data_IF_767618369008
#
_entry.id   IF_767618369008
#
_cell.length_a   1.000
_cell.length_b   1.000
_cell.length_c   1.000
_cell.angle_alpha   90.00
_cell.angle_beta   90.00
_cell.angle_gamma   90.00
#
_symmetry.space_group_name_H-M   'P 1'
#
loop_
_entity.id
_entity.type
_entity.pdbx_description
1 polymer ?
#
# COMPACT_ATOMS: atom_id res chain seq x y z
N UNK A 1 15.17 16.94 -34.17
CA UNK A 1 14.69 15.79 -34.15
C UNK A 1 13.84 15.58 -32.71
N UNK A 2 13.19 15.29 -32.36
CA UNK A 2 12.14 15.08 -31.27
C UNK A 2 13.21 13.72 -30.41
N UNK A 3 13.49 14.02 -29.47
CA UNK A 3 14.44 12.68 -28.29
C UNK A 3 13.07 11.26 -28.20
N UNK A 4 13.59 10.71 -28.23
CA UNK A 4 12.55 9.42 -27.73
C UNK A 4 11.98 9.67 -26.09
N UNK A 5 10.66 9.48 -26.32
CA UNK A 5 9.85 9.34 -25.07
C UNK A 5 10.76 8.05 -23.92
N UNK A 6 10.21 8.30 -22.40
CA UNK A 6 10.22 6.99 -21.82
C UNK A 6 8.93 6.27 -21.60
N UNK A 7 9.08 5.29 -21.86
CA UNK A 7 8.25 4.29 -21.76
C UNK A 7 7.97 4.25 -20.31
N UNK A 8 6.70 4.26 -19.17
CA UNK A 8 6.00 3.62 -18.47
C UNK A 8 5.06 2.74 -18.91
N UNK A 9 5.30 1.76 -18.11
CA UNK A 9 3.78 0.40 -18.56
C UNK A 9 3.62 -0.15 -17.73
N UNK A 10 2.36 0.00 -17.43
CA UNK A 10 1.16 -0.14 -16.67
C UNK A 10 0.77 1.24 -15.72
N UNK A 11 -0.57 1.01 -15.77
CA UNK A 11 -0.86 2.57 -14.88
C UNK A 11 -1.48 2.42 -13.42
N UNK A 12 -0.19 1.53 -12.97
CA UNK A 12 -0.44 1.00 -11.17
C UNK A 12 -0.11 2.45 -10.64
N UNK A 13 -0.43 2.41 -9.30
CA UNK A 13 0.48 3.68 -8.37
C UNK A 13 1.73 4.03 -8.49
N UNK A 14 2.80 3.13 -9.10
CA UNK A 14 3.60 3.04 -9.20
C UNK A 14 4.22 3.60 -9.97
N UNK A 15 3.71 2.88 -11.54
CA UNK A 15 3.74 3.68 -12.76
C UNK A 15 3.46 5.27 -12.94
N UNK A 16 2.13 5.85 -12.29
CA UNK A 16 1.60 7.07 -12.02
C UNK A 16 2.35 7.94 -11.54
N UNK A 17 3.32 7.09 -9.97
CA UNK A 17 4.15 8.19 -9.43
C UNK A 17 5.53 8.32 -9.83
N UNK A 18 5.80 7.02 -11.31
CA UNK A 18 7.26 7.22 -11.70
C UNK A 18 6.88 7.98 -13.04
N UNK A 19 5.50 8.26 -13.80
CA UNK A 19 5.40 9.17 -14.79
C UNK A 19 5.05 10.24 -14.69
N UNK A 20 4.85 11.07 -13.39
CA UNK A 20 4.55 12.28 -13.01
C UNK A 20 5.58 13.06 -12.68
N UNK A 21 6.83 12.24 -11.87
CA UNK A 21 8.22 12.47 -11.45
C UNK A 21 8.88 13.03 -12.83
N UNK A 22 8.80 11.81 -13.97
CA UNK A 22 9.62 11.40 -14.95
C UNK A 22 9.80 13.14 -15.86
N UNK A 23 8.21 13.52 -15.64
CA UNK A 23 7.58 14.44 -16.84
C UNK A 23 7.71 15.55 -15.67
N UNK A 24 7.92 15.82 -14.63
CA UNK A 24 8.05 16.63 -13.91
C UNK A 24 9.79 17.37 -13.96
N UNK A 25 10.86 16.11 -14.33
CA UNK A 25 12.56 16.06 -14.99
C UNK A 25 12.59 16.55 -16.57
N UNK A 26 11.11 16.89 -17.24
CA UNK A 26 11.24 17.40 -18.57
C UNK A 26 11.04 16.53 -19.61
N UNK A 27 11.24 14.91 -19.20
CA UNK A 27 11.20 14.19 -19.76
C UNK A 27 10.01 13.96 -20.39
N UNK A 28 10.03 13.34 -21.78
CA UNK A 28 8.59 13.13 -22.83
C UNK A 28 8.20 11.97 -22.34
N UNK A 29 7.16 11.51 -21.31
CA UNK A 29 6.56 10.23 -21.25
C UNK A 29 5.53 10.09 -21.83
N UNK A 30 5.15 8.44 -22.14
CA UNK A 30 4.53 8.01 -22.47
C UNK A 30 3.98 6.96 -21.28
N UNK A 31 2.71 6.62 -21.53
CA UNK A 31 2.35 5.94 -20.30
C UNK A 31 1.33 4.53 -21.37
N UNK A 32 1.47 3.29 -21.16
CA UNK A 32 0.83 1.96 -21.80
C UNK A 32 0.09 1.57 -20.74
N UNK A 33 -1.37 1.41 -20.92
CA UNK A 33 -2.33 0.69 -19.97
C UNK A 33 -3.24 -0.13 -20.15
N UNK A 34 -2.95 -1.47 -20.27
CA UNK A 34 -4.05 -2.55 -20.92
C UNK A 34 -5.41 -2.22 -20.45
N UNK A 35 -5.99 -1.82 -19.20
CA UNK A 35 -7.00 -0.89 -19.17
C UNK A 35 -7.54 0.33 -19.98
N UNK A 36 -8.77 0.46 -19.56
CA UNK A 36 -9.61 1.98 -19.50
C UNK A 36 -9.53 2.93 -19.10
N UNK A 37 -8.43 2.53 -17.84
CA UNK A 37 -8.43 3.39 -16.28
C UNK A 37 -7.06 3.40 -15.48
N UNK A 38 -6.66 3.97 -15.28
CA UNK A 38 -5.41 4.39 -14.48
C UNK A 38 -5.90 3.88 -13.35
N UNK A 39 -4.95 3.41 -12.49
CA UNK A 39 -4.88 3.43 -11.12
C UNK A 39 -4.74 1.84 -10.59
N UNK A 40 -4.72 1.09 -12.09
CA UNK A 40 -4.68 -0.73 -11.75
C UNK A 40 -5.83 -0.94 -10.68
N UNK A 41 -5.32 -2.09 -10.01
CA UNK A 41 -6.24 -2.85 -8.88
C UNK A 41 -7.01 -1.91 -8.05
N UNK A 42 -6.20 -0.36 -7.22
CA UNK A 42 -6.53 0.74 -6.78
C UNK A 42 -7.95 1.08 -7.35
N UNK A 43 -8.20 1.17 -8.38
CA UNK A 43 -9.25 1.76 -9.11
C UNK A 43 -10.47 1.51 -9.30
N UNK A 44 -10.23 0.30 -9.00
CA UNK A 44 -11.39 -1.01 -8.56
C UNK A 44 -12.68 -0.17 -7.22
N UNK A 45 -13.63 -0.50 -7.48
CA UNK A 45 -14.68 0.61 -6.40
C UNK A 45 -14.00 -0.56 -5.04
N UNK A 46 -14.09 0.81 -4.20
CA UNK A 46 -13.65 0.36 -2.80
C UNK A 46 -12.29 -0.53 -2.37
N UNK A 47 -11.83 -0.86 -3.30
CA UNK A 47 -9.80 -1.46 -3.27
C UNK A 47 -9.25 -0.59 -2.45
N UNK A 48 -9.42 0.19 -2.75
CA UNK A 48 -8.18 1.60 -2.10
C UNK A 48 -9.32 2.12 -1.07
N UNK A 49 -8.23 1.38 0.41
CA UNK A 49 -8.80 2.08 1.41
C UNK A 49 -9.31 3.83 1.59
N UNK A 50 -10.35 3.85 2.63
CA UNK A 50 -10.74 5.44 2.34
C UNK A 50 -9.95 6.01 3.69
N UNK A 51 -9.25 5.43 4.20
CA UNK A 51 -8.62 5.92 5.47
C UNK A 51 -7.03 5.54 4.97
N UNK A 52 -6.00 6.52 5.09
CA UNK A 52 -5.08 6.64 4.62
C UNK A 52 -3.97 6.88 5.67
N UNK A 53 -2.66 5.87 5.74
CA UNK A 53 -1.61 5.57 6.52
C UNK A 53 -0.17 6.34 5.88
N UNK A 54 0.50 7.06 6.66
CA UNK A 54 1.46 7.62 6.24
C UNK A 54 1.49 8.62 5.02
N UNK A 55 0.86 9.34 5.06
CA UNK A 55 0.46 10.16 3.89
C UNK A 55 1.74 10.85 3.26
N UNK A 56 2.94 10.90 4.07
CA UNK A 56 4.04 11.53 3.53
C UNK A 56 4.68 11.23 2.05
N UNK A 57 4.69 9.99 1.53
CA UNK A 57 4.90 9.86 0.54
C UNK A 57 4.01 10.09 -0.68
N UNK A 58 2.68 10.61 -0.56
CA UNK A 58 1.41 11.12 -1.67
C UNK A 58 2.04 12.67 -1.25
N UNK A 59 2.48 13.31 0.01
CA UNK A 59 2.74 14.77 0.06
C UNK A 59 3.89 15.02 -0.79
N UNK A 60 5.03 14.05 -0.96
CA UNK A 60 6.30 13.88 -1.65
C UNK A 60 6.25 14.16 -3.39
N UNK A 61 5.24 12.58 -3.54
CA UNK A 61 4.87 12.68 -5.12
C UNK A 61 4.27 14.04 -5.59
N UNK A 62 3.24 14.63 -4.78
CA UNK A 62 2.72 16.20 -5.19
C UNK A 62 3.74 17.04 -5.48
N UNK A 63 4.40 17.35 -4.39
CA UNK A 63 5.70 18.33 -4.10
C UNK A 63 6.60 18.20 -5.65
N UNK A 64 6.83 16.86 -5.66
CA UNK A 64 8.00 16.52 -6.37
C UNK A 64 7.26 16.24 -7.92
N UNK A 65 6.06 16.53 -8.47
CA UNK A 65 5.76 16.51 -9.56
C UNK A 65 4.88 18.01 -9.69
N UNK A 66 4.58 18.77 -8.67
CA UNK A 66 4.14 20.24 -9.14
C UNK A 66 3.96 20.77 -7.75
N UNK A 67 2.92 21.05 -7.84
CA UNK A 67 2.06 21.65 -6.72
C UNK A 67 2.12 21.01 -5.71
N UNK A 68 1.97 21.16 -4.12
CA UNK A 68 2.36 20.35 -3.12
C UNK A 68 0.96 20.10 -2.81
N UNK A 69 0.66 19.08 -2.24
CA UNK A 69 -0.31 18.17 -2.15
C UNK A 69 -1.79 18.61 -1.33
N UNK A 70 -1.23 19.11 -0.45
CA UNK A 70 -2.30 20.10 0.38
C UNK A 70 -3.03 21.38 -0.39
N UNK A 71 -2.07 21.43 -1.12
CA UNK A 71 -2.47 22.78 -1.91
C UNK A 71 -3.18 22.54 -3.00
N UNK A 72 -3.22 21.33 -3.88
CA UNK A 72 -3.39 20.68 -4.64
C UNK A 72 -5.34 19.88 -4.06
N UNK A 73 -4.92 19.16 -2.98
CA UNK A 73 -6.29 19.23 -2.12
C UNK A 73 -7.25 20.12 -1.98
N UNK A 74 -7.21 21.76 -1.08
CA UNK A 74 -7.70 22.29 -1.53
C UNK A 74 -8.38 23.10 -2.84
N UNK A 75 -7.59 23.17 -3.59
CA UNK A 75 -8.16 23.93 -5.06
C UNK A 75 -9.01 23.30 -5.33
N UNK A 76 -9.53 21.54 -5.24
CA UNK A 76 -10.41 21.06 -5.78
C UNK A 76 -11.45 20.85 -4.46
N UNK A 77 -11.71 21.27 -3.46
CA UNK A 77 -12.07 20.83 -2.49
C UNK A 77 -12.27 19.62 -1.28
N UNK A 78 -10.84 19.30 -2.16
CA UNK A 78 -10.63 18.52 -0.82
C UNK A 78 -9.81 19.02 0.05
N UNK A 79 -9.78 17.70 1.51
CA UNK A 79 -9.19 18.12 2.44
C UNK A 79 -8.58 16.66 2.56
N UNK A 80 -7.21 16.58 3.64
CA UNK A 80 -6.90 15.19 4.20
C UNK A 80 -7.15 15.50 5.69
N UNK A 81 -7.76 15.26 6.46
CA UNK A 81 -8.32 15.33 8.00
C UNK A 81 -8.06 13.99 8.47
N UNK A 82 -7.25 14.22 10.10
CA UNK A 82 -7.39 12.71 11.12
C UNK A 82 -9.08 11.89 10.90
N UNK A 83 -8.71 10.65 10.64
CA UNK A 83 -9.57 9.74 10.78
C UNK A 83 -9.99 9.05 12.16
N UNK A 84 -11.10 8.71 12.50
CA UNK A 84 -11.48 8.37 13.81
C UNK A 84 -10.19 6.93 13.99
N UNK A 85 -10.59 7.02 15.61
CA UNK A 85 -9.73 5.43 15.62
C UNK A 85 -10.65 3.95 15.28
N UNK A 86 -9.54 3.20 14.82
CA UNK A 86 -10.37 2.03 14.38
C UNK A 86 -10.91 1.14 15.38
N UNK A 87 -11.91 0.62 15.12
CA UNK A 87 -12.58 -0.42 16.36
C UNK A 87 -12.56 -1.74 15.93
N UNK A 88 -12.09 -2.52 16.82
CA UNK A 88 -11.62 -4.31 17.08
C UNK A 88 -12.61 -5.06 17.36
N UNK A 89 -13.05 -5.78 16.76
CA UNK A 89 -13.97 -6.79 17.45
C UNK A 89 -13.26 -8.01 17.33
N UNK A 90 -12.75 -8.69 18.41
CA UNK A 90 -12.13 -9.81 18.64
C UNK A 90 -13.47 -11.20 18.86
N UNK A 91 -12.55 -12.49 18.64
CA UNK A 91 -13.33 -13.76 18.96
C UNK A 91 -13.55 -14.09 20.36
N UNK A 92 -13.17 -13.43 21.54
CA UNK A 92 -13.47 -13.56 22.85
C UNK A 92 -14.75 -12.72 23.03
N UNK A 93 -15.32 -12.04 22.30
CA UNK A 93 -16.69 -11.16 22.45
C UNK A 93 -15.70 -9.58 22.74
N UNK A 94 -15.15 -9.56 22.93
CA UNK A 94 -14.00 -8.31 23.85
C UNK A 94 -14.01 -7.14 22.10
N UNK A 95 -14.18 -5.51 22.85
CA UNK A 95 -14.08 -4.82 21.69
C UNK A 95 -12.94 -3.59 22.18
N UNK A 96 -12.69 -3.19 21.18
CA UNK A 96 -10.88 -2.08 21.65
C UNK A 96 -10.84 -0.98 20.47
N UNK A 97 -11.56 0.30 21.04
CA UNK A 97 -11.13 0.99 20.30
C UNK A 97 -9.74 1.69 20.18
N UNK A 98 -9.11 1.77 19.18
CA UNK A 98 -7.31 1.52 19.25
C UNK A 98 -7.32 3.41 19.05
N UNK A 99 -7.02 4.54 19.35
CA UNK A 99 -6.34 5.61 19.01
C UNK A 99 -5.10 5.39 18.74
N UNK A 100 -4.25 6.63 18.05
CA UNK A 100 -3.03 6.06 17.26
C UNK A 100 -2.10 7.25 18.42
N UNK A 101 -2.86 8.17 19.18
CA UNK A 101 -2.38 9.29 19.82
C UNK A 101 -1.38 8.29 20.38
N UNK A 102 -0.18 8.78 21.46
CA UNK A 102 0.32 7.94 22.63
C UNK A 102 -0.32 7.96 23.62
N UNK A 103 -0.67 8.98 24.15
CA UNK A 103 -1.39 9.00 25.50
C UNK A 103 -2.32 8.49 25.87
N UNK A 104 -3.26 8.96 24.79
CA UNK A 104 -4.84 7.60 24.57
C UNK A 104 -4.85 5.94 24.46
N UNK A 105 -3.78 6.20 23.27
CA UNK A 105 -3.38 4.58 23.21
C UNK A 105 -3.19 3.73 24.53
N UNK A 106 -2.49 4.19 24.94
CA UNK A 106 -1.77 3.75 26.27
C UNK A 106 -3.14 3.58 27.79
N UNK A 107 -3.68 4.99 27.81
CA UNK A 107 -5.04 4.99 28.67
C UNK A 107 -5.79 3.37 28.13
N UNK A 108 -6.16 3.82 26.85
CA UNK A 108 -7.34 2.52 26.38
C UNK A 108 -6.70 1.18 26.43
N UNK A 109 -5.46 0.91 25.97
CA UNK A 109 -4.88 -0.30 26.09
C UNK A 109 -4.44 -0.69 27.53
N UNK A 110 -4.26 0.43 28.55
CA UNK A 110 -4.58 -0.06 30.16
C UNK A 110 -5.69 -0.09 31.04
N UNK A 111 -6.62 0.47 30.33
CA UNK A 111 -8.10 -0.08 30.65
C UNK A 111 -8.73 -1.51 29.85
N UNK A 112 -8.59 -1.61 29.02
CA UNK A 112 -8.62 -3.11 28.45
C UNK A 112 -8.14 -4.42 28.27
N UNK A 113 -6.50 -4.07 28.68
CA UNK A 113 -5.85 -5.31 28.99
C UNK A 113 -5.06 -4.82 30.04
N UNK A 114 -5.30 -4.17 30.81
CA UNK A 114 -4.44 -3.85 32.19
C UNK A 114 -2.96 -3.15 31.72
N UNK A 115 -1.96 -2.75 32.86
CA UNK A 115 -0.92 -1.82 33.00
C UNK A 115 0.33 -2.88 32.14
N UNK A 116 0.66 -4.51 32.72
CA UNK A 116 1.20 -5.01 32.41
C UNK A 116 1.13 -5.49 30.48
N UNK A 117 0.32 -5.31 30.01
CA UNK A 117 -0.05 -6.10 29.05
C UNK A 117 0.19 -4.55 27.92
N UNK A 118 0.20 -3.30 28.01
CA UNK A 118 0.08 -2.10 27.50
C UNK A 118 1.36 -1.68 27.13
N UNK A 119 2.33 -2.11 28.82
CA UNK A 119 3.82 -1.92 28.53
C UNK A 119 4.00 -2.66 27.24
N UNK A 120 4.15 -4.04 27.53
CA UNK A 120 4.23 -4.97 26.26
C UNK A 120 4.18 -4.36 24.89
N UNK A 121 3.11 -4.19 24.97
CA UNK A 121 2.28 -3.34 23.32
C UNK A 121 3.16 -2.32 22.82
N UNK A 122 3.24 -1.23 23.95
CA UNK A 122 4.27 -0.11 23.99
C UNK A 122 5.54 -0.18 23.30
N UNK A 123 6.29 -1.19 24.25
CA UNK A 123 7.97 -1.47 24.24
C UNK A 123 8.17 -2.29 22.70
N UNK A 124 7.23 -3.08 22.09
CA UNK A 124 6.75 -3.54 20.44
C UNK A 124 6.85 -2.82 20.32
N UNK A 125 5.65 -1.53 19.75
CA UNK A 125 5.72 -0.43 19.17
C UNK A 125 6.81 0.30 18.77
N UNK A 126 7.96 0.42 19.97
CA UNK A 126 9.30 1.21 19.90
C UNK A 126 9.99 0.43 18.93
N UNK A 127 9.91 -0.84 19.28
CA UNK A 127 10.75 -1.72 18.72
C UNK A 127 10.55 -1.75 16.91
N UNK A 128 9.14 -1.63 16.72
CA UNK A 128 8.84 -1.62 15.62
C UNK A 128 9.27 -0.49 14.72
N UNK A 129 8.79 0.39 15.22
CA UNK A 129 9.28 2.01 15.01
C UNK A 129 10.95 2.34 14.70
N UNK A 130 12.02 1.69 15.39
CA UNK A 130 13.46 1.29 15.10
C UNK A 130 13.73 0.25 14.05
N UNK A 131 12.86 -0.86 13.70
CA UNK A 131 12.61 -1.58 12.82
C UNK A 131 12.18 -0.81 10.89
N UNK A 132 11.60 0.21 11.44
CA UNK A 132 11.04 0.91 10.40
C UNK A 132 12.11 1.45 9.38
N UNK A 133 12.96 2.99 10.82
CA UNK A 133 13.66 3.49 10.25
C UNK A 133 14.93 2.35 9.35
N UNK A 134 15.11 1.23 10.09
CA UNK A 134 16.17 0.07 8.66
C UNK A 134 15.55 0.09 7.10
N UNK A 135 14.48 -0.70 8.13
CA UNK A 135 13.14 -0.95 6.41
C UNK A 135 13.85 -0.06 5.71
N UNK A 136 13.04 1.55 5.95
CA UNK A 136 12.57 2.61 5.07
C UNK A 136 13.79 2.73 3.94
N UNK A 137 15.51 2.62 4.51
CA UNK A 137 16.30 3.18 3.65
C UNK A 137 16.86 1.78 3.08
N UNK A 138 16.37 0.44 3.25
CA UNK A 138 16.84 -0.99 2.44
C UNK A 138 15.42 -1.08 1.17
N UNK A 139 15.67 -0.20 0.41
CA UNK A 139 15.06 -0.74 -0.84
C UNK A 139 13.92 -0.10 -0.91
N UNK A 140 13.29 0.96 0.10
CA UNK A 140 12.12 2.05 -0.29
C UNK A 140 12.82 3.43 -0.63
N UNK A 141 13.63 3.98 0.23
CA UNK A 141 14.37 5.43 0.01
C UNK A 141 15.69 5.36 -0.86
N UNK A 142 16.38 4.37 -0.68
CA UNK A 142 17.48 3.93 -1.25
C UNK A 142 17.48 2.59 -1.70
N UNK A 143 18.54 2.43 -3.16
CA UNK A 143 18.28 1.32 -3.41
C UNK A 143 19.00 0.29 -2.75
N UNK A 144 18.54 -1.23 -2.78
CA UNK A 144 18.95 -2.00 -1.84
C UNK A 144 20.24 -3.17 -2.50
N UNK A 145 21.26 -3.19 -1.93
CA UNK A 145 21.99 -4.35 -2.56
C UNK A 145 22.45 -5.05 -1.10
N UNK A 146 22.69 -6.16 -1.47
CA UNK A 146 23.30 -7.33 -1.14
C UNK A 146 24.11 -7.23 0.36
N UNK A 147 25.00 -6.01 -0.04
CA UNK A 147 26.00 -5.22 0.68
C UNK A 147 25.66 -4.43 1.82
N UNK A 148 24.19 -3.79 1.60
CA UNK A 148 23.56 -3.11 2.76
C UNK A 148 22.77 -3.90 4.00
N UNK A 149 22.87 -5.26 3.84
CA UNK A 149 22.15 -6.16 4.34
C UNK A 149 23.13 -6.87 5.87
N UNK A 150 23.76 -5.75 6.26
CA UNK A 150 24.66 -6.48 7.28
C UNK A 150 24.44 -7.43 8.07
N UNK A 151 25.12 -8.30 8.99
CA UNK A 151 24.63 -9.08 9.87
C UNK A 151 23.34 -8.43 11.01
N UNK A 152 23.74 -6.98 11.80
CA UNK A 152 23.25 -6.05 12.46
C UNK A 152 22.00 -6.08 12.06
N UNK A 153 21.75 -5.36 10.77
CA UNK A 153 20.65 -5.67 10.12
C UNK A 153 19.44 -6.44 9.64
N UNK A 154 20.39 -7.47 9.42
CA UNK A 154 19.58 -8.50 9.29
C UNK A 154 18.77 -9.25 10.88
N UNK A 155 19.42 -9.07 11.90
CA UNK A 155 19.01 -9.33 12.90
C UNK A 155 18.21 -8.71 13.51
N UNK A 156 18.17 -7.51 13.41
CA UNK A 156 17.23 -5.79 13.81
C UNK A 156 16.04 -5.91 12.91
N UNK A 157 16.38 -6.34 11.12
CA UNK A 157 14.47 -6.07 10.82
C UNK A 157 14.17 -7.69 11.03
N UNK A 158 14.55 -8.77 11.97
CA UNK A 158 13.56 -9.84 12.32
C UNK A 158 13.28 -10.87 11.04
N UNK A 159 14.37 -10.67 10.10
CA UNK A 159 14.25 -11.49 8.77
C UNK A 159 14.06 -13.00 9.49
N UNK A 160 14.47 -13.49 10.57
CA UNK A 160 14.93 -14.62 11.10
C UNK A 160 13.45 -15.39 11.80
N UNK A 161 12.40 -14.27 11.81
CA UNK A 161 11.34 -15.09 12.62
C UNK A 161 10.10 -14.40 12.11
N UNK A 162 8.65 -14.75 12.10
CA UNK A 162 7.53 -14.43 11.30
C UNK A 162 6.89 -13.54 12.02
N UNK A 163 5.60 -12.82 11.89
CA UNK A 163 4.54 -11.83 12.17
C UNK A 163 4.01 -12.99 13.14
N UNK A 164 4.02 -14.30 13.15
CA UNK A 164 3.36 -15.46 13.94
C UNK A 164 4.02 -14.84 15.45
N UNK A 165 5.25 -15.59 15.14
CA UNK A 165 6.30 -15.26 16.16
C UNK A 165 6.12 -14.20 17.08
N UNK A 166 6.15 -13.26 16.31
CA UNK A 166 6.11 -12.05 17.06
C UNK A 166 4.94 -11.92 18.09
N UNK A 167 3.49 -12.35 17.37
CA UNK A 167 2.43 -12.46 17.97
C UNK A 167 2.19 -13.11 19.22
N UNK A 168 3.41 -14.03 19.67
CA UNK A 168 3.10 -15.20 20.52
C UNK A 168 3.88 -14.23 21.64
N UNK A 169 5.13 -13.50 21.20
CA UNK A 169 5.73 -13.09 22.34
C UNK A 169 4.76 -11.76 23.53
N UNK A 170 3.71 -11.13 22.57
CA UNK A 170 3.03 -10.48 23.35
C UNK A 170 2.34 -10.81 24.73
N UNK A 171 1.76 -12.37 24.56
CA UNK A 171 1.45 -13.06 25.55
C UNK A 171 -0.19 -12.01 25.58
N UNK A 172 0.15 -11.47 25.17
CA UNK A 172 -2.26 -11.55 25.13
C UNK A 172 -3.03 -11.66 24.08
N UNK A 173 -4.22 -12.37 24.16
CA UNK A 173 -4.91 -12.98 23.02
C UNK A 173 -5.60 -11.58 22.09
N UNK A 174 -5.63 -10.64 22.39
CA UNK A 174 -5.86 -9.31 21.39
C UNK A 174 -5.24 -8.84 21.04
N UNK A 175 -4.21 -8.33 21.68
CA UNK A 175 -2.59 -8.04 21.08
C UNK A 175 -1.99 -8.47 19.59
N UNK A 176 -2.17 -9.87 20.13
CA UNK A 176 -1.84 -11.30 19.09
C UNK A 176 -2.76 -11.26 18.33
N UNK A 177 -3.74 -10.64 17.94
CA UNK A 177 -4.81 -10.42 16.80
C UNK A 177 -4.51 -9.73 16.01
N UNK A 178 -4.34 -8.54 16.59
CA UNK A 178 -3.91 -6.95 15.72
C UNK A 178 -2.47 -7.51 15.31
N UNK A 179 -1.31 -7.83 15.52
CA UNK A 179 -0.75 -8.08 15.38
C UNK A 179 -0.26 -8.85 13.75
N UNK A 180 -1.39 -10.51 14.29
CA UNK A 180 -1.15 -11.46 12.75
C UNK A 180 -2.23 -10.74 11.43
N UNK A 181 -3.24 -9.40 12.31
CA UNK A 181 -4.21 -8.74 11.21
C UNK A 181 -2.60 -8.39 10.33
N UNK A 182 -1.59 -7.72 10.48
CA UNK A 182 -0.88 -6.97 9.40
C UNK A 182 -0.40 -7.88 8.18
N UNK A 183 -0.07 -9.02 8.71
CA UNK A 183 -0.09 -10.52 7.40
C UNK A 183 -0.72 -10.17 6.46
N UNK A 184 -2.10 -10.16 7.23
CA UNK A 184 -3.30 -10.93 6.56
C UNK A 184 -3.58 -9.77 5.62
N UNK A 185 -3.54 -8.32 5.84
CA UNK A 185 -3.87 -7.13 5.14
C UNK A 185 -2.92 -6.66 4.01
N UNK A 186 -1.86 -7.86 3.90
CA UNK A 186 -0.48 -7.51 2.81
C UNK A 186 -1.23 -9.05 2.36
N UNK A 187 -1.72 -10.03 2.26
CA UNK A 187 -2.57 -10.79 1.66
C UNK A 187 -1.47 -12.07 1.91
N UNK A 188 -0.62 -12.57 2.81
CA UNK A 188 -0.08 -13.18 3.42
C UNK A 188 -0.15 -13.34 4.60
N UNK A 189 0.23 -15.41 4.65
CA UNK A 189 0.00 -15.58 5.93
C UNK A 189 0.84 -15.19 7.46
N UNK A 190 0.39 -15.06 8.30
CA UNK A 190 1.26 -14.42 9.55
C UNK A 190 3.04 -15.63 10.15
N UNK A 191 2.17 -16.93 9.56
CA UNK A 191 3.14 -18.39 9.75
C UNK A 191 4.78 -18.00 8.93
N UNK A 192 4.51 -17.19 7.96
CA UNK A 192 5.50 -17.33 6.73
C UNK A 192 5.89 -15.52 6.09
N UNK A 193 5.24 -14.60 6.93
CA UNK A 193 5.41 -13.05 6.81
C UNK A 193 6.58 -12.97 8.03
N UNK A 194 7.52 -11.75 7.30
CA UNK A 194 8.57 -11.45 8.17
C UNK A 194 7.69 -10.86 8.74
N UNK A 195 8.78 -10.97 10.45
CA UNK A 195 7.85 -9.82 11.87
C UNK A 195 8.02 -8.37 11.63
N UNK A 196 8.98 -8.10 10.73
CA UNK A 196 9.01 -6.27 10.60
C UNK A 196 7.89 -5.74 9.78
N UNK A 197 7.02 -6.66 9.03
CA UNK A 197 5.65 -6.56 8.52
C UNK A 197 4.96 -5.55 9.67
N UNK A 198 5.08 -6.03 10.73
CA UNK A 198 4.07 -5.32 11.61
C UNK A 198 4.44 -4.09 12.14
N UNK A 199 5.63 -3.65 11.43
CA UNK A 199 5.79 -1.52 11.31
C UNK A 199 4.40 -1.11 11.03
N UNK A 200 3.51 -1.74 10.29
CA UNK A 200 2.24 -0.91 9.91
C UNK A 200 1.91 -0.21 11.49
N UNK A 201 1.57 -0.73 12.33
CA UNK A 201 1.08 -0.76 13.85
C UNK A 201 1.93 0.71 14.33
N UNK A 202 3.07 0.28 14.39
CA UNK A 202 3.75 1.49 14.91
C UNK A 202 3.72 2.44 13.95
N UNK A 203 3.68 2.51 12.11
CA UNK A 203 2.93 3.74 11.14
C UNK A 203 2.43 4.17 11.56
N UNK A 204 1.13 3.69 12.03
CA UNK A 204 -0.47 4.42 12.34
C UNK A 204 -0.15 4.84 13.89
N UNK A 205 0.26 5.18 15.10
CA UNK A 205 0.74 5.11 16.17
C UNK A 205 1.80 6.49 15.53
N UNK A 206 2.50 6.42 14.77
CA UNK A 206 3.41 7.43 14.76
C UNK A 206 3.24 8.93 13.64
N UNK A 207 2.44 8.26 12.43
CA UNK A 207 1.86 9.07 11.46
C UNK A 207 0.63 9.18 11.22
N UNK A 208 -0.53 8.81 12.54
CA UNK A 208 -1.47 8.85 12.49
C UNK A 208 -2.35 7.82 11.85
N UNK A 209 -3.94 8.26 11.53
CA UNK A 209 -4.65 8.02 10.11
C UNK A 209 -5.73 8.73 9.76
N UNK A 210 -5.89 9.37 8.76
CA UNK A 210 -5.98 9.76 7.99
C UNK A 210 -7.08 9.75 6.90
N UNK A 211 -7.93 10.86 6.81
CA UNK A 211 -9.17 10.16 5.54
C UNK A 211 -9.16 11.50 4.71
N UNK A 212 -9.74 11.08 3.38
CA UNK A 212 -9.75 11.96 2.60
C UNK A 212 -11.39 12.84 2.47
N UNK A 213 -11.42 14.13 2.37
CA UNK A 213 -13.07 14.35 2.25
C UNK A 213 -12.93 15.67 1.24
N UNK A 214 -14.14 15.45 0.83
CA UNK A 214 -14.56 16.80 -0.69
C UNK A 214 -15.76 17.65 0.39
N UNK A 215 -15.86 18.73 0.75
CA UNK A 215 -16.42 19.78 1.25
C UNK A 215 -17.22 19.50 1.99
N UNK A 216 -15.96 18.75 2.87
CA UNK A 216 -16.29 18.34 4.69
C UNK A 216 -16.93 17.07 4.51
N UNK A 217 -17.01 16.07 3.28
CA UNK A 217 -17.98 14.97 3.80
C UNK A 217 -16.78 13.93 3.64
N UNK A 218 -16.61 12.60 3.66
CA UNK A 218 -15.70 11.49 3.81
C UNK A 218 -15.93 11.50 2.10
N UNK A 219 -15.07 10.84 1.19
CA UNK A 219 -15.23 10.60 0.42
C UNK A 219 -13.97 9.29 -0.21
N UNK A 220 -14.26 8.61 -1.42
CA UNK A 220 -13.68 6.81 -1.32
C UNK A 220 -11.72 7.86 -1.45
N UNK A 221 -11.52 6.47 -1.41
CA UNK A 221 -9.79 6.76 -1.71
C UNK A 221 -9.73 6.72 -3.36
N UNK A 222 -10.23 6.42 -3.85
CA UNK A 222 -10.12 7.02 -5.74
C UNK A 222 -10.35 7.89 -5.66
N UNK A 223 -10.86 9.22 -5.25
CA UNK A 223 -10.77 10.22 -5.54
C UNK A 223 -8.98 10.69 -6.10
N UNK A 224 -8.37 9.74 -5.23
CA UNK A 224 -6.36 10.40 -4.54
C UNK A 224 -6.08 9.81 -6.30
N UNK A 225 -6.62 8.68 -6.68
CA UNK A 225 -6.25 8.58 -8.22
C UNK A 225 -6.58 9.23 -9.64
N UNK A 226 -8.21 10.23 -9.47
CA UNK A 226 -8.43 11.54 -10.01
C UNK A 226 -7.51 12.05 -9.93
N UNK A 227 -7.41 12.60 -9.13
CA UNK A 227 -6.32 13.87 -8.64
C UNK A 227 -4.72 13.59 -9.55
N UNK A 228 -4.54 12.53 -9.49
CA UNK A 228 -3.36 11.91 -9.82
C UNK A 228 -3.09 11.90 -11.16
N UNK A 229 -4.12 11.65 -11.94
CA UNK A 229 -4.64 11.34 -13.55
C UNK A 229 -4.37 12.88 -14.00
N UNK A 230 -5.15 13.89 -13.60
CA UNK A 230 -5.28 15.22 -13.51
C UNK A 230 -3.78 15.72 -13.11
N UNK A 231 -2.96 15.72 -12.17
CA UNK A 231 -1.91 15.97 -12.37
C UNK A 231 -1.13 15.64 -13.57
N UNK A 232 -1.17 14.11 -13.97
CA UNK A 232 0.15 13.67 -15.31
C UNK A 232 -0.50 14.34 -16.62
N UNK A 233 -1.73 14.67 -16.41
CA UNK A 233 -2.76 15.36 -17.85
C UNK A 233 -1.76 16.90 -17.51
N UNK A 234 -1.88 17.19 -16.96
CA UNK A 234 -0.79 19.04 -16.34
C UNK A 234 0.10 18.76 -16.96
N UNK A 235 1.51 17.85 -16.52
CA UNK A 235 2.80 17.70 -16.91
C UNK A 235 3.08 16.34 -18.25
N UNK A 236 2.07 17.03 -19.37
CA UNK A 236 1.67 16.23 -20.69
C UNK A 236 2.85 14.81 -20.71
N UNK A 237 2.03 13.80 -19.61
CA UNK A 237 2.26 12.82 -20.36
C UNK A 237 1.03 11.84 -20.94
N UNK A 238 1.74 11.46 -21.73
CA UNK A 238 0.78 10.76 -23.31
C UNK A 238 0.22 9.53 -22.51
N UNK A 239 -1.17 9.44 -22.49
CA UNK A 239 -1.82 7.99 -22.22
C UNK A 239 -2.27 7.37 -23.16
N UNK A 240 -1.94 5.74 -23.39
CA UNK A 240 -2.68 5.17 -24.28
C UNK A 240 -2.95 3.78 -23.29
N UNK A 241 -4.41 3.65 -23.34
CA UNK A 241 -4.92 3.73 -22.52
C UNK A 241 -5.67 2.35 -23.47
N UNK A 242 -6.36 1.34 -22.97
CA UNK A 242 -6.42 0.18 -23.60
C UNK A 242 -5.52 -0.58 -24.63
N UNK A 243 -4.63 0.02 -24.74
CA UNK A 243 -3.02 -0.46 -24.98
C UNK A 243 -1.99 -1.31 -24.31
N UNK A 244 -1.99 -3.01 -24.73
CA UNK A 244 -1.31 -3.81 -24.24
C UNK A 244 0.03 -4.03 -24.43
N UNK A 245 0.61 -3.79 -23.74
CA UNK A 245 1.79 -4.18 -24.25
C UNK A 245 2.24 -5.97 -24.45
N UNK A 246 2.91 -6.24 -25.51
CA UNK A 246 3.29 -7.57 -25.72
C UNK A 246 4.05 -8.15 -25.40
N UNK A 247 5.68 -7.15 -25.50
CA UNK A 247 6.86 -7.61 -25.68
C UNK A 247 7.78 -6.31 -25.31
N UNK A 248 8.98 -6.45 -24.58
CA UNK A 248 9.81 -5.45 -24.16
C UNK A 248 10.92 -6.04 -24.49
N UNK A 249 11.53 -4.84 -25.37
CA UNK A 249 13.40 -5.32 -25.71
C UNK A 249 13.86 -3.88 -25.60
N UNK A 250 15.29 -3.59 -25.48
CA UNK A 250 16.01 -2.52 -25.31
C UNK A 250 15.36 -1.57 -26.59
N UNK A 251 14.96 -0.43 -25.69
CA UNK A 251 14.49 0.57 -26.60
C UNK A 251 13.59 0.43 -27.23
N UNK A 252 12.83 -0.50 -27.51
CA UNK A 252 11.47 -0.78 -28.10
C UNK A 252 10.30 -1.54 -26.86
N UNK A 253 9.03 -1.10 -27.35
CA UNK A 253 8.02 -1.29 -26.49
C UNK A 253 7.26 -1.86 -28.01
N UNK A 254 6.52 -2.91 -27.81
CA UNK A 254 5.63 -3.97 -28.80
C UNK A 254 4.31 -3.46 -28.85
N UNK A 255 3.55 -3.58 -28.82
CA UNK A 255 2.12 -3.27 -28.95
C UNK A 255 1.43 -4.20 -30.14
N UNK A 256 0.04 -4.23 -29.82
CA UNK A 256 -0.96 -4.60 -31.70
C UNK A 256 -0.50 -3.42 -32.07
N UNK A 257 -0.70 -2.35 -31.87
CA UNK A 257 -0.45 -1.43 -32.67
C UNK A 257 0.86 -0.96 -33.52
N UNK A 258 1.81 -1.96 -32.87
CA UNK A 258 3.42 -1.67 -33.60
C UNK A 258 4.77 -1.75 -32.73
N UNK A 259 5.44 -1.35 -32.94
CA UNK A 259 6.56 -0.63 -32.25
C UNK A 259 6.49 0.65 -32.31
N UNK A 260 7.14 0.47 -30.82
CA UNK A 260 6.98 1.94 -30.49
C UNK A 260 9.02 1.80 -30.09
N UNK A 261 9.45 3.25 -30.64
CA UNK A 261 10.57 3.53 -30.13
C UNK A 261 10.82 4.50 -29.04
N UNK A 262 11.59 3.77 -27.53
CA UNK A 262 12.04 4.96 -26.46
C UNK A 262 13.36 4.75 -25.49
N UNK A 263 13.41 5.66 -25.35
CA UNK A 263 14.59 5.48 -24.92
C UNK A 263 15.02 4.98 -23.48
N UNK A 264 14.29 4.98 -22.57
CA UNK A 264 14.20 4.35 -21.39
C UNK A 264 12.84 3.71 -20.64
N UNK A 265 12.60 2.56 -20.13
CA UNK A 265 11.64 1.98 -19.32
C UNK A 265 11.38 2.24 -17.83
N UNK A 266 10.02 1.83 -17.51
CA UNK A 266 10.14 2.05 -15.80
C UNK A 266 8.79 0.85 -16.12
N UNK A 267 8.94 -0.63 -16.36
CA UNK A 267 7.97 -1.63 -15.57
C UNK A 267 7.19 -1.61 -14.80
N UNK A 268 5.78 -1.11 -14.55
CA UNK A 268 5.11 -0.42 -13.30
C UNK A 268 3.88 -2.21 -13.40
N UNK A 269 4.36 -2.69 -13.46
CA UNK A 269 3.50 -4.51 -13.89
C UNK A 269 4.00 -5.05 -12.72
N UNK A 270 3.53 -6.43 -12.72
CA UNK A 270 3.97 -7.46 -11.38
C UNK A 270 5.01 -8.30 -11.96
N UNK A 271 5.73 -8.96 -11.27
CA UNK A 271 6.87 -9.79 -12.13
C UNK A 271 6.50 -10.95 -12.57
N UNK A 272 5.49 -11.57 -12.92
CA UNK A 272 5.29 -12.66 -13.70
C UNK A 272 4.76 -11.75 -15.29
N UNK A 273 4.20 -10.74 -15.33
CA UNK A 273 3.99 -10.42 -16.21
C UNK A 273 5.24 -9.63 -17.04
N UNK A 274 6.17 -8.78 -16.22
CA UNK A 274 7.57 -8.48 -17.01
C UNK A 274 8.13 -9.20 -17.36
N UNK A 275 8.08 -10.54 -16.41
CA UNK A 275 9.46 -11.72 -17.36
C UNK A 275 8.64 -12.03 -18.81
N UNK A 276 6.91 -12.30 -18.53
CA UNK A 276 6.12 -12.82 -19.62
C UNK A 276 6.78 -11.33 -20.78
N UNK A 277 6.53 -10.22 -20.48
CA UNK A 277 7.01 -9.27 -21.59
C UNK A 277 8.13 -9.46 -22.67
N UNK A 278 9.30 -10.09 -21.32
CA UNK A 278 10.68 -9.62 -21.70
C UNK A 278 11.23 -11.41 -22.47
N UNK A 279 10.35 -12.24 -22.39
CA UNK A 279 10.72 -13.38 -22.44
C UNK A 279 11.85 -13.89 -21.57
N UNK A 280 11.80 -13.73 -20.57
CA UNK A 280 12.98 -14.20 -19.25
C UNK A 280 12.18 -15.53 -18.63
N UNK A 281 13.00 -16.55 -18.43
CA UNK A 281 12.38 -17.81 -17.91
C UNK A 281 12.35 -17.09 -16.06
N UNK A 282 11.80 -17.95 -15.43
CA UNK A 282 11.48 -17.33 -14.01
C UNK A 282 12.41 -18.75 -13.51
N UNK A 283 13.54 -17.74 -12.86
CA UNK A 283 14.72 -18.67 -12.13
C UNK A 283 13.59 -19.75 -10.98
N UNK A 284 14.18 -20.84 -10.91
CA UNK A 284 13.74 -21.94 -10.01
C UNK A 284 13.58 -22.13 -8.37
N UNK A 285 14.59 -21.23 -8.57
CA UNK A 285 15.22 -20.50 -6.75
C UNK A 285 13.79 -18.87 -6.33
N UNK A 286 13.64 -18.56 -7.43
CA UNK A 286 12.55 -17.31 -7.10
C UNK A 286 11.62 -17.49 -7.54
N UNK A 287 10.98 -18.81 -7.18
CA UNK A 287 9.39 -19.05 -7.36
C UNK A 287 8.50 -18.39 -5.97
N UNK A 288 8.18 -17.15 -6.51
CA UNK A 288 7.43 -16.34 -5.98
C UNK A 288 6.37 -16.39 -6.23
N UNK A 289 4.93 -15.99 -5.11
CA UNK A 289 3.51 -16.64 -5.55
C UNK A 289 2.98 -14.99 -5.35
N UNK A 290 1.76 -14.31 -6.62
CA UNK A 290 0.94 -13.80 -5.83
C UNK A 290 0.22 -13.98 -4.74
N UNK A 291 -0.13 -12.15 -3.87
CA UNK A 291 -0.50 -11.91 -2.58
C UNK A 291 -1.94 -12.33 -3.28
N UNK A 292 -2.77 -12.52 -1.60
CA UNK A 292 -3.89 -12.98 -1.94
C UNK A 292 -5.02 -11.59 -1.16
N UNK A 293 -5.76 -11.44 -2.46
CA UNK A 293 -6.05 -9.88 -2.21
C UNK A 293 -7.79 -10.54 -2.10
N UNK A 294 -8.27 -9.04 -0.93
CA UNK A 294 -9.00 -9.64 0.06
C UNK A 294 -10.73 -9.33 -0.85
N UNK A 295 -11.47 -10.02 -0.46
CA UNK A 295 -12.93 -9.88 -1.32
C UNK A 295 -13.44 -8.72 -0.97
N UNK A 296 -13.72 -7.74 -1.78
CA UNK A 296 -14.45 -6.27 -1.93
C UNK A 296 -15.48 -6.05 -2.46
N UNK A 297 -16.35 -5.41 -1.74
CA UNK A 297 -17.64 -5.27 -1.39
C UNK A 297 -18.24 -4.20 -1.31
N UNK A 298 -19.06 -3.18 -2.07
CA UNK A 298 -19.33 -2.13 -1.71
C UNK A 298 -20.87 -1.81 -1.74
N UNK A 299 -21.45 -1.89 -0.61
CA UNK A 299 -22.59 -2.18 -0.22
C UNK A 299 -23.48 -0.36 -0.21
N UNK A 300 -24.91 -0.16 -0.45
CA UNK A 300 -25.73 1.29 0.40
C UNK A 300 -25.60 0.61 1.64
N UNK A 301 -25.90 2.00 2.69
CA UNK A 301 -25.55 1.76 4.21
C UNK A 301 -27.02 0.99 4.22
N UNK A 302 -28.10 1.66 3.66
CA UNK A 302 -29.36 1.05 3.98
C UNK A 302 -29.75 -0.57 3.50
N UNK A 303 -28.87 -1.19 2.93
CA UNK A 303 -29.15 -2.39 2.34
C UNK A 303 -28.75 -3.22 3.67
N UNK A 304 -27.61 -2.70 4.73
CA UNK A 304 -26.95 -3.30 5.65
C UNK A 304 -28.16 -3.50 6.81
N UNK A 305 -29.60 -2.68 6.82
CA UNK A 305 -31.03 -3.55 7.81
C UNK A 305 -31.41 -4.48 6.80
N UNK A 306 -31.19 -4.62 5.94
CA UNK A 306 -32.07 -6.14 5.24
C UNK A 306 -31.91 -7.00 4.79
N UNK A 307 -30.68 -7.56 5.74
CA UNK A 307 -30.16 -8.59 4.77
C UNK A 307 -30.86 -9.95 5.18
N UNK A 308 -30.97 -11.09 4.24
CA UNK A 308 -31.67 -11.82 4.35
C UNK A 308 -30.74 -13.38 5.32
N UNK A 309 -31.72 -14.50 5.85
CA UNK A 309 -31.30 -14.81 6.92
C UNK A 309 -30.15 -15.73 7.16
N UNK A 310 -29.05 -16.01 5.71
CA UNK A 310 -28.09 -16.82 5.99
C UNK A 310 -26.94 -15.35 5.92
N UNK A 311 -27.36 -14.26 6.67
CA UNK A 311 -26.13 -13.00 6.96
C UNK A 311 -26.72 -12.68 8.53
N UNK A 312 -27.68 -13.64 8.45
CA UNK A 312 -28.03 -13.55 10.21
C UNK A 312 -26.93 -14.46 11.17
N UNK A 313 -26.59 -15.31 10.58
CA UNK A 313 -25.42 -15.86 11.52
C UNK A 313 -23.95 -15.40 11.73
N UNK A 314 -24.02 -14.15 10.71
CA UNK A 314 -22.38 -13.19 11.16
C UNK A 314 -23.14 -11.79 12.28
N UNK A 315 -24.08 -11.65 11.91
CA UNK A 315 -24.93 -10.80 13.25
C UNK A 315 -25.01 -11.16 14.19
N UNK A 316 -25.10 -12.23 14.57
CA UNK A 316 -25.49 -12.86 15.85
C UNK A 316 -24.47 -12.18 16.48
N UNK A 317 -22.92 -12.64 16.42
CA UNK A 317 -22.00 -12.11 17.58
C UNK A 317 -22.14 -10.35 17.73
N UNK A 318 -22.78 -9.35 17.44
CA UNK A 318 -22.82 -8.81 18.15
C UNK A 318 -24.12 -8.07 18.88
N UNK A 319 -24.47 -8.65 19.70
CA UNK A 319 -25.33 -8.67 20.14
C UNK A 319 -24.81 -8.24 21.83
N UNK A 320 -23.55 -7.20 21.76
CA UNK A 320 -22.83 -6.61 23.29
C UNK A 320 -22.51 -5.36 22.61
N UNK A 321 -23.58 -4.52 22.36
CA UNK A 321 -23.24 -3.06 22.81
C UNK A 321 -23.09 -2.47 21.23
N UNK A 322 -23.32 -2.88 20.72
CA UNK A 322 -23.06 -2.06 19.15
C UNK A 322 -24.44 -0.71 19.31
N UNK A 323 -24.39 -0.03 18.79
CA UNK A 323 -25.40 1.18 18.82
C UNK A 323 -26.63 0.54 18.12
N UNK A 324 -27.67 0.65 18.98
CA UNK A 324 -28.80 -0.16 18.74
C UNK A 324 -29.45 -0.10 16.95
N UNK A 325 -29.54 -1.21 16.53
CA UNK A 325 -30.55 -1.23 15.49
C UNK A 325 -31.45 -0.14 15.10
N UNK A 326 -31.10 0.93 14.10
CA UNK A 326 -32.60 1.41 14.02
C UNK A 326 -31.90 3.37 14.46
N UNK A 327 -30.99 3.47 15.26
CA UNK A 327 -29.82 4.43 15.45
C UNK A 327 -28.62 4.63 14.57
N UNK A 328 -28.92 5.30 12.85
CA UNK A 328 -27.83 5.48 12.21
C UNK A 328 -28.04 6.54 12.24
N UNK A 329 -27.26 7.65 12.86
CA UNK A 329 -27.05 9.13 12.86
C UNK A 329 -27.03 9.71 11.35
N UNK A 330 -27.76 10.35 11.53
CA UNK A 330 -27.85 11.38 9.90
C UNK A 330 -26.57 11.48 9.65
N UNK A 331 -25.47 12.05 10.51
CA UNK A 331 -24.50 12.79 10.17
C UNK A 331 -23.56 12.35 10.79
N UNK A 332 -22.56 10.98 9.84
CA UNK A 332 -21.40 10.11 10.33
C UNK A 332 -20.62 11.44 9.66
N UNK A 333 -19.32 12.34 9.84
CA UNK A 333 -18.87 13.46 9.39
C UNK A 333 -17.70 12.66 9.16
N UNK A 334 -17.47 11.18 8.97
CA UNK A 334 -15.96 10.56 9.23
C UNK A 334 -16.10 9.39 9.27
N UNK A 335 -15.17 9.00 8.36
CA UNK A 335 -15.23 7.18 8.17
C UNK A 335 -15.08 6.73 9.56
N UNK A 336 -15.88 5.44 9.44
CA UNK A 336 -15.31 4.68 10.74
C UNK A 336 -15.07 3.38 9.95
N UNK A 337 -14.18 2.76 10.81
CA UNK A 337 -13.56 1.54 9.85
C UNK A 337 -13.37 0.66 11.47
N UNK A 338 -13.88 -0.82 10.90
CA UNK A 338 -14.35 -1.41 11.72
C UNK A 338 -13.68 -2.98 11.55
N UNK A 339 -12.77 -3.29 12.34
CA UNK A 339 -11.91 -4.85 11.86
C UNK A 339 -12.46 -5.70 13.25
N UNK A 340 -13.32 -7.03 12.40
CA UNK A 340 -13.44 -8.03 13.03
C UNK A 340 -12.46 -9.24 12.65
N UNK A 341 -11.60 -9.24 13.75
CA UNK A 341 -10.34 -10.48 13.81
C UNK A 341 -11.07 -11.71 14.22
N UNK A 342 -11.16 -12.40 12.64
CA UNK A 342 -11.13 -13.96 12.31
C UNK A 342 -10.24 -15.15 13.25
N UNK A 343 -10.23 -16.42 12.95
CA UNK A 343 -9.10 -17.33 12.97
C UNK A 343 -7.71 -17.76 11.19
N UNK A 344 -9.01 -17.17 10.10
CA UNK A 344 -8.38 -17.21 9.12
C UNK A 344 -8.39 -16.17 8.42
N UNK A 345 -8.06 -15.01 8.92
CA UNK A 345 -8.18 -13.49 8.53
C UNK A 345 -9.33 -12.58 9.18
N UNK A 346 -8.72 -10.98 8.89
CA UNK A 346 -9.97 -10.13 9.64
C UNK A 346 -10.91 -9.88 8.16
N UNK A 347 -11.79 -9.74 8.65
CA UNK A 347 -12.76 -8.37 7.89
C UNK A 347 -12.93 -6.80 8.17
N UNK A 348 -12.32 -6.30 7.33
CA UNK A 348 -12.49 -5.19 7.48
C UNK A 348 -13.31 -3.84 7.19
N UNK A 349 -14.15 -3.34 7.53
CA UNK A 349 -15.42 -2.45 7.80
C UNK A 349 -15.27 -0.91 7.41
N UNK A 350 -15.39 -0.65 6.33
CA UNK A 350 -15.44 0.94 6.32
C UNK A 350 -16.76 2.01 6.00
N UNK A 351 -17.08 2.67 7.12
CA UNK A 351 -18.66 2.87 6.69
C UNK A 351 -18.33 4.47 6.39
N UNK A 352 -18.39 4.79 5.37
CA UNK A 352 -19.07 6.05 4.45
C UNK A 352 -20.67 6.37 4.68
N UNK A 353 -20.88 7.91 4.19
CA UNK A 353 -22.39 8.62 4.27
C UNK A 353 -22.86 7.72 3.47
N UNK A 354 -23.99 7.52 3.12
CA UNK A 354 -24.33 6.22 2.15
C UNK A 354 -23.98 4.72 1.39
N UNK A 355 -22.53 4.35 2.07
CA UNK A 355 -22.35 3.25 1.86
C UNK A 355 -21.09 2.79 2.68
N UNK A 356 -21.20 1.41 2.40
CA UNK A 356 -20.12 0.33 3.69
C UNK A 356 -19.47 -0.28 2.62
N UNK A 357 -18.08 0.15 2.83
CA UNK A 357 -16.87 -0.77 1.84
C UNK A 357 -16.55 -1.78 2.79
N UNK A 358 -16.31 -3.39 2.51
CA UNK A 358 -15.92 -4.31 3.27
C UNK A 358 -15.05 -5.35 2.64
N UNK A 359 -13.73 -5.36 2.85
CA UNK A 359 -12.73 -6.39 3.06
C UNK A 359 -12.53 -7.52 3.48
N UNK A 360 -13.26 -8.43 3.23
CA UNK A 360 -12.90 -9.68 3.42
C UNK A 360 -11.46 -10.65 2.91
N UNK A 361 -10.84 -10.59 4.71
CA UNK A 361 -9.91 -11.36 4.15
C UNK A 361 -9.35 -12.99 4.48
N UNK A 362 -11.00 -13.18 5.32
CA UNK A 362 -11.20 -14.98 4.88
C UNK A 362 -11.01 -15.39 3.65
N UNK A 363 -11.54 -14.81 2.69
CA UNK A 363 -12.01 -15.52 1.18
C UNK A 363 -11.25 -14.67 0.68
N UNK A 364 -9.84 -14.85 0.39
CA UNK A 364 -9.03 -13.90 -0.06
C UNK A 364 -8.60 -14.69 -1.09
N UNK A 365 -8.36 -13.95 -2.46
CA UNK A 365 -7.74 -14.91 -3.71
C UNK A 365 -6.33 -14.39 -4.67
N UNK A 366 -5.74 -15.18 -4.89
CA UNK A 366 -4.38 -14.70 -5.66
C UNK A 366 -4.80 -13.87 -6.39
N UNK A 367 -4.16 -12.57 -6.65
CA UNK A 367 -4.17 -11.95 -7.26
C UNK A 367 -2.52 -10.97 -7.44
N UNK A 368 -1.87 -11.44 -9.19
CA UNK A 368 -0.76 -10.26 -9.15
C UNK A 368 -0.87 -9.13 -9.15
N UNK A 369 -1.82 -8.30 -9.21
CA UNK A 369 -1.71 -6.94 -9.51
C UNK A 369 -2.05 -6.32 -7.64
N UNK A 370 -2.01 -7.45 -6.75
CA UNK A 370 -1.94 -7.09 -5.42
C UNK A 370 -0.32 -7.12 -4.88
N UNK A 371 0.45 -7.59 -5.34
CA UNK A 371 1.49 -7.66 -5.29
C UNK A 371 2.13 -8.95 -4.58
N UNK A 372 3.36 -9.37 -4.10
CA UNK A 372 4.06 -10.75 -3.75
C UNK A 372 3.46 -11.14 -2.42
N UNK A 373 3.16 -12.59 -2.66
CA UNK A 373 2.88 -12.77 -1.19
C UNK A 373 4.46 -13.80 -0.72
N UNK A 374 4.48 -13.44 0.67
CA UNK A 374 5.51 -13.78 1.73
C UNK A 374 5.09 -15.61 1.68
N UNK A 375 6.10 -16.60 1.34
CA UNK A 375 6.06 -17.89 1.32
C UNK A 375 7.19 -17.87 2.77
N UNK A 376 8.15 -17.27 2.82
CA UNK A 376 8.80 -17.02 4.17
C UNK A 376 9.71 -15.81 4.51
N UNK A 377 10.13 -15.43 5.78
CA UNK A 377 10.53 -13.90 5.80
C UNK A 377 11.64 -14.26 4.79
N UNK A 378 12.55 -14.83 4.35
CA UNK A 378 13.39 -14.86 2.92
C UNK A 378 12.72 -14.70 2.02
N UNK A 379 11.52 -14.27 1.64
CA UNK A 379 10.99 -14.27 0.36
C UNK A 379 11.44 -12.52 0.01
N UNK A 380 11.37 -11.86 0.79
CA UNK A 380 12.18 -10.74 1.34
C UNK A 380 13.32 -10.21 0.37
N UNK A 381 14.04 -10.80 0.36
CA UNK A 381 15.22 -11.15 -0.40
C UNK A 381 14.85 -11.83 -2.04
N UNK A 382 13.71 -12.04 -2.12
CA UNK A 382 13.77 -13.10 -3.82
C UNK A 382 12.65 -11.79 -4.63
N UNK A 383 12.74 -10.65 -4.00
CA UNK A 383 11.63 -9.52 -4.38
C UNK A 383 12.47 -9.49 -5.19
N UNK A 384 11.89 -8.40 -6.82
CA UNK A 384 12.45 -8.17 -7.98
C UNK A 384 13.37 -7.01 -7.59
N UNK A 385 14.42 -7.12 -8.17
CA UNK A 385 15.83 -6.29 -8.09
C UNK A 385 15.01 -4.35 -8.68
N UNK A 386 15.14 -3.77 -8.38
CA UNK A 386 14.53 -2.17 -8.91
C UNK A 386 15.71 -2.62 -10.53
N UNK A 387 16.54 -2.56 -10.80
CA UNK A 387 17.88 -2.51 -12.24
C UNK A 387 17.24 -3.72 -12.49
N UNK A 388 17.09 -3.47 -14.40
CA UNK A 388 16.89 -4.99 -15.01
C UNK A 388 18.27 -5.68 -15.08
N UNK A 389 18.61 -6.13 -16.25
CA UNK A 389 20.30 -6.48 -16.63
C UNK A 389 20.13 -5.70 -17.79
N UNK A 390 19.29 -4.67 -18.31
CA UNK A 390 19.28 -3.30 -19.40
C UNK A 390 18.80 -2.54 -18.28
N UNK A 391 20.55 -1.42 -18.69
CA UNK A 391 20.24 -0.09 -17.91
C UNK A 391 19.10 0.92 -18.37
N UNK A 392 18.90 0.90 -19.43
CA UNK A 392 17.51 1.75 -19.87
C UNK A 392 16.16 1.28 -19.02
N UNK A 393 16.59 0.12 -18.32
CA UNK A 393 15.11 -0.45 -18.00
C UNK A 393 15.14 -0.79 -16.37
N UNK A 394 13.96 -0.12 -15.44
CA UNK A 394 14.07 -0.02 -14.08
C UNK A 394 12.41 -0.61 -14.27
N UNK A 395 12.14 -1.27 -12.39
CA UNK A 395 10.91 -1.24 -12.20
C UNK A 395 10.52 -1.12 -11.59
N UNK A 396 9.40 -1.06 -11.14
CA UNK A 396 8.67 -0.32 -10.15
C UNK A 396 7.09 -0.83 -9.15
N UNK A 397 6.68 -1.18 -8.83
CA UNK A 397 5.32 -2.39 -8.65
C UNK A 397 5.37 -2.68 -6.93
N UNK A 398 3.85 -3.00 -6.90
CA UNK A 398 3.54 -3.75 -5.39
C UNK A 398 4.58 -4.69 -4.99
N UNK A 399 5.30 -5.30 -5.97
CA UNK A 399 6.21 -6.36 -5.59
C UNK A 399 7.42 -5.99 -5.05
N UNK A 400 7.26 -4.18 -5.20
CA UNK A 400 8.88 -4.48 -4.65
C UNK A 400 8.99 -4.18 -2.79
N UNK A 401 10.14 -3.85 -2.38
CA UNK A 401 10.82 -4.00 -0.96
C UNK A 401 9.96 -3.58 0.03
N UNK A 402 9.15 -2.61 -0.57
CA UNK A 402 7.77 -1.69 0.29
C UNK A 402 6.55 -2.53 0.41
N UNK A 403 6.65 -3.62 -0.46
CA UNK A 403 5.16 -4.55 -0.35
C UNK A 403 3.71 -3.25 -0.97
N UNK A 404 2.43 -4.42 -1.01
CA UNK A 404 1.76 -3.90 -1.85
C UNK A 404 0.60 -2.53 -0.95
N UNK A 405 1.11 -1.90 0.08
CA UNK A 405 0.57 -0.68 0.30
C UNK A 405 0.84 0.28 -0.26
N UNK A 406 -0.45 0.87 -0.70
CA UNK A 406 0.11 2.38 -1.63
C UNK A 406 0.88 3.17 -1.34
N UNK A 407 1.25 3.45 0.20
CA UNK A 407 2.59 4.21 0.09
C UNK A 407 3.90 4.02 -0.18
N UNK A 408 3.53 2.38 0.14
CA UNK A 408 4.89 1.74 -0.75
C UNK A 408 5.00 2.06 -1.95
N UNK A 409 3.87 1.63 -2.59
CA UNK A 409 4.12 1.87 -4.71
C UNK A 409 4.33 2.97 -4.92
N UNK A 410 4.02 4.13 -4.08
CA UNK A 410 4.45 5.45 -4.51
C UNK A 410 5.58 5.93 -4.05
N UNK A 411 6.64 5.11 -3.36
CA UNK A 411 7.69 5.00 -3.16
C UNK A 411 8.84 4.19 -4.12
N UNK A 412 7.91 2.89 -4.56
CA UNK A 412 8.75 2.25 -5.24
C UNK A 412 8.52 3.03 -6.72
N UNK A 413 7.51 3.97 -7.45
CA UNK A 413 7.72 4.98 -8.36
C UNK A 413 8.91 5.57 -7.99
N UNK A 414 8.82 6.51 -7.32
CA UNK A 414 9.91 7.90 -6.62
C UNK A 414 11.63 6.91 -7.04
N UNK A 415 11.71 5.77 -6.23
CA UNK A 415 13.13 5.37 -6.36
C UNK A 415 13.72 5.29 -7.92
N UNK A 416 12.34 4.64 -9.14
CA UNK A 416 12.88 4.27 -10.32
C UNK A 416 12.77 5.46 -10.78
N UNK A 417 12.25 6.25 -10.32
CA UNK A 417 12.00 7.60 -11.29
C UNK A 417 13.74 8.11 -10.80
N UNK A 418 14.39 8.22 -9.43
CA UNK A 418 15.65 8.43 -9.23
C UNK A 418 16.70 7.85 -9.70
N UNK A 419 16.85 6.66 -10.06
CA UNK A 419 17.87 6.04 -10.64
C UNK A 419 17.78 5.47 -12.08
N UNK A 420 16.19 5.86 -12.82
CA UNK A 420 16.42 5.98 -14.43
C UNK A 420 17.06 7.59 -14.57
N UNK A 421 16.75 8.50 -14.04
CA UNK A 421 17.21 9.79 -14.57
C UNK A 421 18.42 9.78 -13.98
N UNK A 422 18.98 9.01 -13.07
CA UNK A 422 20.75 9.39 -13.06
C UNK A 422 21.12 8.79 -13.89
N UNK A 423 20.49 7.44 -14.14
CA UNK A 423 20.79 6.57 -15.35
C UNK A 423 20.93 7.59 -16.74
N UNK A 424 19.83 8.63 -17.19
CA UNK A 424 19.95 9.05 -18.27
C UNK A 424 20.40 10.72 -18.30
N UNK A 425 20.65 10.95 -17.27
CA UNK A 425 21.73 12.02 -17.29
C UNK A 425 23.16 12.58 -16.51
N UNK A 426 22.90 11.83 -15.56
CA UNK A 426 24.32 11.51 -14.82
C UNK A 426 23.95 12.33 -13.54
N UNK A 427 22.84 13.56 -13.24
CA UNK A 427 22.39 13.91 -12.35
C UNK A 427 21.33 13.44 -11.41
N UNK A 428 21.79 13.54 -9.81
CA UNK A 428 20.90 12.87 -8.56
C UNK A 428 20.14 14.04 -8.26
N UNK A 429 19.00 13.75 -8.06
CA UNK A 429 17.58 13.98 -7.88
C UNK A 429 16.98 13.63 -6.53
N UNK A 430 17.36 12.88 -5.76
CA UNK A 430 17.57 12.41 -4.56
C UNK A 430 17.32 13.55 -3.50
N UNK A 431 16.22 13.18 -2.45
CA UNK A 431 16.32 15.21 -1.56
C UNK A 431 17.79 14.59 -0.88
N UNK A 432 18.69 15.80 -0.71
CA UNK A 432 19.77 16.12 -0.16
C UNK A 432 19.79 15.53 1.25
N UNK A 433 18.54 15.33 1.85
CA UNK A 433 18.36 15.36 3.72
C UNK A 433 18.32 13.54 3.75
N UNK A 434 18.55 13.03 2.60
CA UNK A 434 18.84 11.52 2.08
C UNK A 434 20.14 11.10 2.18
N UNK A 435 20.90 12.28 1.53
CA UNK A 435 21.86 12.04 1.58
C UNK A 435 23.46 11.67 3.03
N UNK A 436 22.76 11.65 3.80
CA UNK A 436 24.06 11.10 4.89
C UNK A 436 24.07 9.93 5.12
N UNK A 437 25.01 9.36 4.08
CA UNK A 437 25.55 8.15 4.24
C UNK A 437 25.85 7.93 5.47
N UNK A 438 25.71 6.87 6.18
CA UNK A 438 26.91 6.80 7.78
C UNK A 438 28.17 6.07 6.79
#
# INVERSE_FOLDING_TARGET
>A
MSEAPIAVIGGSLAGLAAAARLAKQRHRVVLFEAGDTLGGRWAQPGVLPPVITLPAPWRDLFRKSGRPFDAELARTGHALVPAPPAVHHFADGGTLTLPTDRGDQWAALTAAWGRPAATRWRDLLDDLDERWQILRRLGLEDEFTDADLTPQRRARLGLNYTVKHLARGIDHPQAAALIRSTAWRIGSDPARTPGFVAVRLALERTFGRWQLTRDGAPVPGTDLLDLLAARLTLRGVEFRLGEPVTALRPGVVVTEGGEVAVRAMVTAVNPWEHRHLTGQPEPWWRRTKPALAPRVRVSSADSVSSGTADDAQTHTVFAGGGPKPGTVPELWPNVVETVIHGPSGPRVEYRLPGQVITHDFTRAEAEPGFGTRWTSPRTWLQLPPLRTGDPGTVTASASSRGGNDPWAQLLSGALATYVLHENLTGADIRPTNKAVRP
#
